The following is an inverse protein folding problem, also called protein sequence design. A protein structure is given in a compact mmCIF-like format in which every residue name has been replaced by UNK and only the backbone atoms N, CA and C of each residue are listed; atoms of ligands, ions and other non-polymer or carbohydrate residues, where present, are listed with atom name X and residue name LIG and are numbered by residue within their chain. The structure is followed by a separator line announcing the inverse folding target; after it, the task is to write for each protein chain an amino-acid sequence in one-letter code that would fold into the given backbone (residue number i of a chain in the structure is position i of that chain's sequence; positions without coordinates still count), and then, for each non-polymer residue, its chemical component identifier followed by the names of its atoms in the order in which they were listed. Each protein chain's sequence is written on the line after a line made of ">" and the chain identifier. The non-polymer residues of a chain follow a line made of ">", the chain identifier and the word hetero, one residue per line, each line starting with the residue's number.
data_IF_409330216269
#
_entry.id   IF_409330216269
#
_cell.length_a   1.000
_cell.length_b   1.000
_cell.length_c   1.000
_cell.angle_alpha   90.00
_cell.angle_beta   90.00
_cell.angle_gamma   90.00
#
_symmetry.space_group_name_H-M   'P 1'
#
loop_
_entity.id
_entity.type
_entity.pdbx_description
1 polymer ?
#
# COMPACT_ATOMS: atom_id res chain seq x y z
N UNK A 1 25.81 3.52 -18.45
CA UNK A 1 24.65 3.74 -18.21
C UNK A 1 24.43 4.60 -16.67
N UNK A 2 24.39 5.78 -16.44
CA UNK A 2 24.39 6.57 -15.25
C UNK A 2 23.20 6.45 -14.25
N UNK A 3 23.62 5.63 -13.03
CA UNK A 3 22.30 5.64 -12.30
C UNK A 3 22.02 7.34 -11.57
N UNK A 4 21.31 7.46 -11.24
CA UNK A 4 20.70 9.29 -11.57
C UNK A 4 21.93 9.12 -9.53
N UNK A 5 21.75 10.48 -9.24
CA UNK A 5 22.76 10.70 -8.59
C UNK A 5 21.73 10.74 -7.34
N UNK A 6 21.88 10.36 -6.00
CA UNK A 6 20.84 10.25 -4.98
C UNK A 6 21.15 11.48 -4.57
N UNK A 7 20.01 12.03 -4.17
CA UNK A 7 20.02 14.07 -3.93
C UNK A 7 20.24 13.78 -2.38
N UNK A 8 22.02 13.70 -2.27
CA UNK A 8 22.03 13.73 -0.42
C UNK A 8 21.44 15.45 -0.17
N UNK A 9 20.16 15.59 0.52
CA UNK A 9 19.64 16.67 1.04
C UNK A 9 19.48 16.55 2.44
N UNK A 10 20.35 17.22 3.09
CA UNK A 10 20.24 18.06 4.39
C UNK A 10 19.53 17.24 4.98
N UNK A 11 20.04 16.05 5.91
CA UNK A 11 19.70 15.32 6.69
C UNK A 11 18.39 15.64 7.66
N UNK A 12 17.48 15.43 6.63
CA UNK A 12 15.94 15.83 7.31
C UNK A 12 15.40 14.63 8.07
N UNK A 13 14.71 14.56 8.97
CA UNK A 13 13.74 13.42 9.34
C UNK A 13 12.95 13.06 8.55
N UNK A 14 13.42 11.29 8.36
CA UNK A 14 12.56 10.81 7.44
C UNK A 14 11.26 9.57 8.13
N UNK A 15 10.33 10.21 8.38
CA UNK A 15 9.26 8.57 8.75
C UNK A 15 9.14 7.73 8.03
N UNK A 16 9.21 6.51 8.13
CA UNK A 16 8.33 5.52 7.70
C UNK A 16 7.06 5.34 8.42
N UNK A 17 5.54 5.12 7.93
CA UNK A 17 4.61 5.03 8.10
C UNK A 17 4.10 3.64 7.86
N UNK A 18 4.32 2.44 8.26
CA UNK A 18 3.66 1.19 7.92
C UNK A 18 2.50 0.85 8.07
N UNK A 19 1.44 0.69 7.36
CA UNK A 19 0.31 0.78 7.63
C UNK A 19 -0.33 -0.85 7.51
N UNK A 20 -1.15 -0.86 8.20
CA UNK A 20 -2.16 -2.69 8.35
C UNK A 20 -3.00 -2.34 7.09
N UNK A 21 -3.22 -3.28 6.21
CA UNK A 21 -4.04 -3.11 4.98
C UNK A 21 -5.70 -3.36 5.78
N UNK A 22 -5.78 -4.36 6.24
CA UNK A 22 -7.29 -4.34 6.98
C UNK A 22 -8.03 -3.30 7.34
N UNK A 23 -9.24 -3.44 6.73
CA UNK A 23 -10.28 -2.42 7.01
C UNK A 23 -10.37 -1.13 8.15
N UNK A 24 -10.16 0.10 6.77
CA UNK A 24 -9.94 1.33 7.53
C UNK A 24 -9.24 2.23 8.12
N UNK A 25 -7.62 1.04 7.81
CA UNK A 25 -6.45 1.53 8.71
C UNK A 25 -5.82 2.64 7.46
N UNK A 26 -5.96 2.24 6.59
CA UNK A 26 -4.98 3.03 5.20
C UNK A 26 -5.63 4.64 5.10
N UNK A 27 -6.67 5.04 5.24
CA UNK A 27 -6.86 6.22 5.44
C UNK A 27 -6.36 6.93 6.48
N UNK A 28 -6.34 6.78 8.24
CA UNK A 28 -5.79 7.28 8.72
C UNK A 28 -4.31 7.52 8.72
N UNK A 29 -3.75 5.96 8.37
CA UNK A 29 -1.89 6.10 8.26
C UNK A 29 -2.09 7.08 6.88
N UNK A 30 -2.58 7.40 6.15
CA UNK A 30 -1.92 8.17 4.83
C UNK A 30 -2.37 9.75 5.49
N UNK A 31 -2.96 10.31 6.28
CA UNK A 31 -3.42 11.04 6.96
C UNK A 31 -2.12 12.03 8.07
N UNK A 32 -2.13 10.48 8.73
CA UNK A 32 -0.61 10.51 9.26
C UNK A 32 0.75 10.77 8.60
N UNK A 33 0.96 10.13 7.52
CA UNK A 33 2.43 10.50 7.14
C UNK A 33 2.05 11.36 6.51
N UNK A 34 0.94 11.89 5.90
CA UNK A 34 1.18 13.83 5.49
C UNK A 34 1.36 14.76 6.52
N UNK A 35 0.60 14.49 7.38
CA UNK A 35 0.98 15.50 8.76
C UNK A 35 2.37 15.27 8.99
N UNK A 36 2.97 14.16 9.20
CA UNK A 36 4.54 14.31 9.53
C UNK A 36 5.50 14.91 8.50
N UNK A 37 5.18 14.82 6.95
CA UNK A 37 5.83 15.36 6.05
C UNK A 37 5.81 16.65 6.01
N UNK A 38 4.71 17.26 6.77
CA UNK A 38 4.48 18.81 7.36
C UNK A 38 5.21 19.34 8.30
N UNK A 39 6.01 18.52 8.72
CA UNK A 39 7.08 18.88 9.98
C UNK A 39 8.32 19.14 8.79
N UNK A 40 8.63 20.63 9.27
CA UNK A 40 9.73 21.31 8.77
C UNK A 40 10.99 20.55 8.60
N UNK A 41 12.02 20.48 7.55
CA UNK A 41 13.03 19.28 7.11
C UNK A 41 12.61 17.92 7.64
N UNK A 42 11.04 17.53 7.34
CA UNK A 42 10.71 16.43 7.58
C UNK A 42 10.48 15.69 6.16
N UNK A 43 10.55 13.77 5.72
CA UNK A 43 9.50 13.14 4.64
C UNK A 43 9.15 12.17 5.33
N UNK A 44 8.52 11.92 4.57
CA UNK A 44 7.41 10.66 4.92
C UNK A 44 7.44 9.92 3.94
N UNK A 45 7.51 8.60 4.10
CA UNK A 45 6.90 7.20 3.43
C UNK A 45 5.88 6.51 4.01
N UNK A 46 4.89 6.37 3.11
CA UNK A 46 3.82 4.65 3.59
C UNK A 46 3.85 4.01 3.14
N UNK A 47 4.03 2.95 4.11
CA UNK A 47 4.58 1.48 3.42
C UNK A 47 2.87 0.83 3.88
N UNK A 48 2.36 0.14 2.61
CA UNK A 48 1.10 -0.39 2.49
C UNK A 48 1.11 -1.72 1.66
N UNK A 49 0.28 -2.32 1.95
CA UNK A 49 0.20 -4.01 1.55
C UNK A 49 0.08 -3.77 0.52
N UNK A 50 0.54 -4.68 -0.98
CA UNK A 50 0.22 -4.67 -2.27
C UNK A 50 -0.94 -4.51 -2.89
N UNK A 51 -2.06 -5.62 -2.21
CA UNK A 51 -3.51 -5.05 -2.54
C UNK A 51 -3.60 -3.71 -2.02
N UNK A 52 -3.62 -3.16 -1.14
CA UNK A 52 -3.50 -1.98 -0.98
C UNK A 52 -3.42 -0.63 -1.70
N UNK A 53 -1.94 -0.87 -2.23
CA UNK A 53 -1.09 -0.06 -3.28
C UNK A 53 -2.44 -0.11 -4.27
N UNK A 54 -2.37 -1.38 -5.03
CA UNK A 54 -3.18 -1.81 -6.65
C UNK A 54 -4.75 -1.11 -6.57
N UNK A 55 -5.37 -0.59 -4.89
CA UNK A 55 -6.25 0.19 -4.86
C UNK A 55 -6.15 1.23 -4.43
N UNK A 56 -5.13 1.76 -4.35
CA UNK A 56 -4.91 3.25 -4.37
C UNK A 56 -4.71 3.84 -5.98
N UNK A 57 -4.09 3.18 -6.86
CA UNK A 57 -3.41 3.14 -7.69
C UNK A 57 -3.72 2.03 -8.64
N UNK A 58 -4.93 2.45 -9.43
CA UNK A 58 -5.25 1.39 -9.85
C UNK A 58 -5.17 0.95 -11.41
N UNK A 59 -4.11 2.59 -12.04
CA UNK A 59 -3.77 3.25 -13.07
C UNK A 59 -2.15 2.90 -13.14
N UNK A 60 -1.42 2.33 -12.25
CA UNK A 60 -0.05 2.24 -12.30
C UNK A 60 0.51 0.62 -12.65
N UNK A 61 1.40 0.61 -13.25
CA UNK A 61 2.00 -0.29 -14.33
C UNK A 61 2.15 -1.73 -12.73
N UNK A 62 2.08 -2.85 -13.42
CA UNK A 62 1.96 -4.10 -12.27
C UNK A 62 3.49 -4.15 -11.78
N UNK A 63 4.08 -3.04 -11.67
CA UNK A 63 5.64 -3.12 -11.69
C UNK A 63 5.78 -2.95 -9.91
N UNK A 64 4.64 -2.55 -9.29
CA UNK A 64 4.34 -2.54 -7.55
C UNK A 64 5.76 -1.62 -7.42
N UNK A 65 6.13 -0.49 -8.26
CA UNK A 65 6.95 0.23 -7.78
C UNK A 65 6.52 1.82 -6.96
N UNK A 66 7.45 2.11 -6.09
CA UNK A 66 7.27 3.39 -5.38
C UNK A 66 6.89 4.63 -6.36
N UNK A 67 5.61 5.32 -5.69
CA UNK A 67 4.69 5.66 -6.26
C UNK A 67 4.91 7.16 -5.15
N UNK A 68 4.67 8.53 -6.06
CA UNK A 68 4.93 9.73 -4.78
C UNK A 68 3.33 10.50 -5.18
N UNK A 69 3.09 11.41 -4.22
CA UNK A 69 2.04 12.29 -4.58
C UNK A 69 2.54 13.56 -4.42
N UNK A 70 3.56 13.97 -4.27
CA UNK A 70 4.31 15.27 -4.02
C UNK A 70 4.57 15.45 -2.35
N UNK A 71 4.22 14.71 -1.94
CA UNK A 71 4.10 15.21 -0.85
C UNK A 71 4.67 13.65 0.66
N UNK A 72 4.02 12.54 0.61
CA UNK A 72 4.93 11.54 0.85
C UNK A 72 4.98 10.44 -0.49
N UNK A 73 6.06 9.63 0.11
CA UNK A 73 5.92 8.61 -0.91
C UNK A 73 5.49 7.33 -0.47
N UNK A 74 5.06 6.45 -1.51
CA UNK A 74 4.34 5.34 -1.30
C UNK A 74 5.34 3.72 -1.35
N UNK A 75 5.12 3.25 -0.42
CA UNK A 75 5.87 2.01 -1.08
C UNK A 75 5.19 0.28 -0.60
N UNK A 76 4.65 -0.20 -1.44
CA UNK A 76 4.40 -1.73 -1.51
C UNK A 76 4.95 -2.28 -0.96
N UNK A 77 4.52 -3.24 -0.03
CA UNK A 77 5.26 -4.80 0.38
C UNK A 77 4.57 -5.61 0.66
N UNK A 78 4.76 -6.53 0.20
CA UNK A 78 4.67 -8.22 0.12
C UNK A 78 3.73 -8.49 1.38
N UNK A 79 2.43 -8.82 1.31
CA UNK A 79 1.97 -9.26 2.49
C UNK A 79 1.60 -10.77 2.81
N UNK A 80 2.47 -11.87 1.85
CA UNK A 80 2.55 -13.23 1.91
C UNK A 80 1.78 -13.79 1.14
N UNK A 81 0.56 -13.39 0.91
CA UNK A 81 -0.17 -13.61 -0.29
C UNK A 81 -0.03 -13.29 -1.42
N UNK A 82 1.06 -13.71 -2.49
CA UNK A 82 1.06 -13.27 -3.67
C UNK A 82 0.20 -13.89 -4.27
N UNK A 83 0.09 -13.42 -5.55
CA UNK A 83 -1.17 -14.37 -6.53
C UNK A 83 -1.18 -15.80 -6.67
N UNK A 84 -1.91 -16.35 -5.79
CA UNK A 84 -2.21 -18.04 -6.01
C UNK A 84 -2.95 -18.39 -4.80
N UNK A 85 -3.44 -17.83 -3.68
CA UNK A 85 -4.28 -17.84 -2.75
C UNK A 85 -5.61 -17.70 -2.37
N UNK A 86 -6.08 -17.15 -3.32
CA UNK A 86 -7.41 -16.83 -3.82
C UNK A 86 -7.71 -17.95 -4.65
N UNK A 87 -9.20 -19.11 -5.02
CA UNK A 87 -9.09 -19.22 -6.18
C UNK A 87 -9.56 -18.36 -6.46
N UNK A 88 -9.35 -18.00 -8.03
CA UNK A 88 -10.01 -17.22 -8.52
C UNK A 88 -10.83 -18.60 -9.41
N UNK A 89 -12.01 -19.23 -8.69
CA UNK A 89 -13.26 -19.71 -8.46
C UNK A 89 -13.89 -18.35 -9.29
N UNK A 90 -14.50 -19.26 -10.48
CA UNK A 90 -15.26 -18.56 -11.29
C UNK A 90 -16.90 -18.00 -10.40
N UNK A 91 -17.22 -16.79 -10.92
CA UNK A 91 -18.31 -16.29 -9.55
C UNK A 91 -19.36 -17.19 -9.15
N UNK A 92 -19.69 -19.14 -9.61
CA UNK A 92 -20.03 -20.26 -8.60
C UNK A 92 -19.21 -20.25 -7.29
N UNK A 93 -17.98 -20.10 -7.29
CA UNK A 93 -17.62 -20.94 -5.97
C UNK A 93 -17.71 -19.65 -5.05
N UNK A 94 -17.00 -18.53 -5.34
CA UNK A 94 -17.66 -17.48 -4.53
C UNK A 94 -18.97 -17.45 -4.00
N UNK A 95 -19.43 -17.92 -4.98
CA UNK A 95 -21.52 -17.61 -4.23
C UNK A 95 -21.81 -18.90 -3.53
N UNK A 96 -20.75 -20.03 -3.36
CA UNK A 96 -21.13 -21.28 -2.73
C UNK A 96 -20.41 -20.62 -1.41
N UNK A 97 -18.97 -20.46 -1.55
CA UNK A 97 -18.79 -20.03 -0.37
C UNK A 97 -20.06 -19.03 0.57
N UNK A 98 -20.36 -17.99 -0.11
CA UNK A 98 -21.46 -17.54 0.59
C UNK A 98 -22.40 -17.84 0.97
N UNK A 99 -23.03 -19.29 0.62
CA UNK A 99 -24.17 -20.06 0.99
C UNK A 99 -23.87 -20.82 2.01
N UNK A 100 -22.66 -21.48 1.65
CA UNK A 100 -22.54 -22.52 3.11
C UNK A 100 -22.21 -21.55 4.53
N UNK A 101 -21.64 -20.46 4.06
CA UNK A 101 -21.64 -19.48 5.71
C UNK A 101 -22.70 -18.98 6.04
N UNK A 102 -23.98 -18.83 5.53
CA UNK A 102 -25.36 -18.81 5.77
C UNK A 102 -26.02 -19.78 6.18
N UNK A 103 -25.65 -20.75 5.87
CA UNK A 103 -26.19 -22.37 6.21
C UNK A 103 -25.41 -23.37 7.38
N UNK A 104 -24.64 -22.19 8.25
CA UNK A 104 -23.85 -22.57 9.34
C UNK A 104 -24.69 -21.83 10.32
N UNK A 105 -25.39 -20.73 10.52
CA UNK A 105 -26.28 -20.45 11.91
C UNK A 105 -27.98 -20.73 11.66
#
# INVERSE_FOLDING_TARGET
>A
MAQPAAVRGEHGTHFLVAAYGIQGHLNPARALARRLAAIDGATATLSVPLFGHRRMFPSSSPDDQEVSDGVISYAPFSDGQDDGSWPTGSGDETARRRRASCDSL
#
